data_IF_605499870633
#
_entry.id   IF_605499870633
#
_cell.length_a   1.000
_cell.length_b   1.000
_cell.length_c   1.000
_cell.angle_alpha   90.00
_cell.angle_beta   90.00
_cell.angle_gamma   90.00
#
_symmetry.space_group_name_H-M   'P 1'
#
loop_
_entity.id
_entity.type
_entity.pdbx_description
1 polymer ?
#
# COMPACT_ATOMS: atom_id res chain seq x y z
N UNK A 1 -40.99 -39.31 43.68
CA UNK A 1 -40.48 -40.49 42.25
C UNK A 1 -41.64 -40.10 41.71
N UNK A 2 -41.87 -39.66 40.71
CA UNK A 2 -41.05 -38.54 40.13
C UNK A 2 -41.66 -37.60 38.93
N UNK A 3 -40.74 -36.69 38.54
CA UNK A 3 -40.13 -35.51 38.10
C UNK A 3 -41.83 -35.01 37.19
N UNK A 4 -42.22 -33.72 37.19
CA UNK A 4 -42.08 -32.80 36.16
C UNK A 4 -42.69 -32.92 34.88
N UNK A 5 -43.35 -31.94 34.09
CA UNK A 5 -42.88 -30.74 34.08
C UNK A 5 -44.57 -29.65 33.57
N UNK A 6 -44.03 -28.22 33.31
CA UNK A 6 -45.02 -27.49 33.52
C UNK A 6 -45.22 -26.31 32.68
N UNK A 7 -45.88 -26.33 31.27
CA UNK A 7 -45.95 -25.55 29.85
C UNK A 7 -47.09 -24.41 30.58
N UNK A 8 -46.37 -23.13 29.27
CA UNK A 8 -46.96 -22.05 29.82
C UNK A 8 -48.22 -21.54 28.90
N UNK A 9 -49.28 -20.47 29.44
CA UNK A 9 -50.08 -19.54 28.42
C UNK A 9 -49.75 -17.81 28.89
N UNK A 10 -49.98 -16.91 27.69
CA UNK A 10 -51.13 -17.42 26.58
C UNK A 10 -51.56 -16.03 25.66
N UNK A 11 -51.15 -15.89 24.51
CA UNK A 11 -52.23 -14.74 23.70
C UNK A 11 -51.88 -12.99 23.93
N UNK A 12 -51.62 -12.77 22.83
CA UNK A 12 -52.33 -11.39 21.75
C UNK A 12 -52.25 -10.07 22.89
N UNK A 13 -51.65 -9.07 22.43
CA UNK A 13 -52.43 -8.41 21.35
C UNK A 13 -51.79 -6.93 20.50
N UNK A 14 -52.26 -6.17 19.43
CA UNK A 14 -52.10 -5.38 19.05
C UNK A 14 -50.36 -4.36 18.86
N UNK A 15 -50.55 -3.65 17.48
CA UNK A 15 -49.18 -2.75 17.26
C UNK A 15 -49.84 -0.95 17.72
N UNK A 16 -49.21 -0.50 18.62
CA UNK A 16 -49.21 1.24 18.36
C UNK A 16 -48.92 2.14 17.58
N UNK A 17 -49.52 2.59 16.95
CA UNK A 17 -48.83 3.37 15.70
C UNK A 17 -47.80 4.88 16.82
N UNK A 18 -47.15 5.35 16.46
CA UNK A 18 -46.14 6.64 16.85
C UNK A 18 -46.24 7.44 15.26
N UNK A 19 -46.59 8.32 15.37
CA UNK A 19 -46.75 9.46 13.88
C UNK A 19 -45.46 10.13 13.94
N UNK A 20 -45.23 10.79 13.02
CA UNK A 20 -44.29 12.37 12.75
C UNK A 20 -42.88 12.16 12.94
N UNK A 21 -42.38 11.93 11.72
CA UNK A 21 -40.71 12.90 11.81
C UNK A 21 -39.32 12.68 12.64
N UNK A 22 -38.56 12.01 11.80
CA UNK A 22 -37.31 11.89 12.33
C UNK A 22 -36.33 12.32 11.01
N UNK A 23 -35.47 12.78 10.89
CA UNK A 23 -34.03 13.28 10.16
C UNK A 23 -33.79 11.82 9.26
N UNK A 24 -33.47 12.12 8.00
CA UNK A 24 -32.97 11.21 7.14
C UNK A 24 -31.54 11.45 6.99
N UNK A 25 -31.21 11.33 8.26
CA UNK A 25 -29.52 10.61 8.70
C UNK A 25 -29.44 9.80 7.89
N UNK A 26 -28.70 9.54 6.45
CA UNK A 26 -28.28 8.25 6.30
C UNK A 26 -27.63 6.96 7.04
N UNK A 27 -27.96 6.19 7.07
CA UNK A 27 -27.21 4.68 7.58
C UNK A 27 -25.90 4.89 8.06
N UNK A 28 -25.04 4.95 9.21
CA UNK A 28 -23.63 4.85 9.50
C UNK A 28 -23.63 3.75 9.72
N UNK A 29 -23.23 2.72 8.61
CA UNK A 29 -22.51 1.78 8.47
C UNK A 29 -21.45 1.13 9.09
N UNK A 30 -20.77 1.50 10.33
CA UNK A 30 -20.41 0.69 10.88
C UNK A 30 -19.46 -0.77 11.20
N UNK A 31 -19.06 -1.10 10.15
CA UNK A 31 -17.19 -2.07 10.24
C UNK A 31 -17.39 -2.35 11.53
N UNK A 32 -17.72 -2.94 11.88
CA UNK A 32 -16.42 -3.98 13.43
C UNK A 32 -15.16 -4.22 12.69
N UNK A 33 -14.19 -3.79 13.29
CA UNK A 33 -12.96 -4.13 12.65
C UNK A 33 -12.69 -5.34 13.58
N UNK A 34 -12.71 -6.35 12.93
CA UNK A 34 -12.39 -7.55 13.13
C UNK A 34 -10.47 -7.72 13.11
N UNK A 35 -9.73 -8.82 14.08
CA UNK A 35 -7.99 -8.42 13.66
C UNK A 35 -7.78 -8.84 12.33
N UNK A 36 -7.33 -7.96 11.50
CA UNK A 36 -7.26 -8.07 10.31
C UNK A 36 -5.39 -8.47 9.92
N UNK A 37 -5.34 -9.67 9.34
CA UNK A 37 -3.86 -10.31 9.33
C UNK A 37 -3.50 -9.53 7.54
N UNK A 38 -2.24 -9.98 7.91
CA UNK A 38 -1.49 -9.31 6.38
C UNK A 38 -2.21 -10.35 4.96
N UNK A 39 -2.44 -12.11 4.89
CA UNK A 39 -2.52 -12.61 3.95
C UNK A 39 -4.36 -11.80 4.12
N UNK A 40 -4.92 -11.65 4.07
CA UNK A 40 -6.81 -11.35 4.27
C UNK A 40 -6.78 -10.07 3.33
N UNK A 41 -5.60 -9.00 3.14
CA UNK A 41 -6.03 -7.90 2.77
C UNK A 41 -4.49 -7.33 1.71
N UNK A 42 -3.97 -8.09 1.68
CA UNK A 42 -2.33 -7.55 0.74
C UNK A 42 -2.74 -6.94 -0.72
N UNK A 43 -4.15 -7.25 -1.28
CA UNK A 43 -4.65 -7.41 -2.76
C UNK A 43 -5.30 -5.72 -2.49
N UNK A 44 -5.59 -5.38 -1.78
CA UNK A 44 -6.67 -4.17 -1.58
C UNK A 44 -6.43 -2.80 -1.01
N UNK A 45 -5.03 -2.87 -0.16
CA UNK A 45 -4.71 -2.04 0.80
C UNK A 45 -3.34 -1.29 0.17
N UNK A 46 -3.45 0.36 0.35
CA UNK A 46 -1.71 0.73 0.00
C UNK A 46 -1.02 0.15 0.50
N UNK A 47 -0.16 -0.60 1.26
CA UNK A 47 0.63 -0.54 1.91
C UNK A 47 1.98 0.46 2.12
N UNK A 48 2.21 0.91 3.02
CA UNK A 48 3.36 2.07 3.53
C UNK A 48 4.45 1.45 3.82
N UNK A 49 5.58 1.75 3.53
CA UNK A 49 6.81 1.09 3.41
C UNK A 49 7.61 1.30 4.87
N UNK A 50 8.10 -0.05 5.55
CA UNK A 50 9.07 0.31 6.86
C UNK A 50 10.32 0.37 6.17
N UNK A 51 10.91 2.01 6.83
CA UNK A 51 11.85 2.17 6.44
C UNK A 51 12.95 1.73 6.95
N UNK A 52 13.99 1.53 6.49
CA UNK A 52 15.56 1.33 7.35
C UNK A 52 16.32 2.55 6.17
N UNK A 53 16.97 3.15 7.59
CA UNK A 53 18.21 4.62 7.67
C UNK A 53 19.30 4.11 6.80
N UNK A 54 19.63 3.04 6.01
CA UNK A 54 20.83 2.42 5.79
C UNK A 54 20.39 1.34 4.92
N UNK A 55 20.90 1.32 3.92
CA UNK A 55 21.16 -0.34 2.98
C UNK A 55 22.72 -0.88 3.35
N UNK A 56 22.85 -2.12 3.31
CA UNK A 56 23.95 -2.36 3.22
C UNK A 56 24.91 -1.93 1.64
N UNK A 57 25.98 -2.10 1.85
CA UNK A 57 26.55 -1.47 0.79
C UNK A 57 26.96 -2.81 0.10
N UNK A 58 26.73 -2.32 -1.30
CA UNK A 58 26.57 -2.84 -2.28
C UNK A 58 27.97 -3.75 -3.00
N UNK A 59 28.38 -4.39 -3.10
CA UNK A 59 29.94 -4.99 -3.41
C UNK A 59 29.58 -5.86 -4.92
N UNK A 60 30.57 -6.03 -5.18
CA UNK A 60 30.97 -6.72 -6.12
C UNK A 60 30.15 -8.08 -6.75
N UNK A 61 30.29 -8.81 -5.66
CA UNK A 61 29.68 -9.67 -5.22
C UNK A 61 28.18 -10.40 -5.26
N UNK A 62 27.56 -8.70 -5.20
CA UNK A 62 25.83 -9.07 -5.38
C UNK A 62 25.31 -8.80 -6.79
N UNK A 63 26.39 -8.67 -8.04
CA UNK A 63 25.92 -8.50 -9.40
C UNK A 63 26.60 -10.07 -9.77
N UNK A 64 24.77 -10.43 -9.51
CA UNK A 64 24.56 -11.98 -10.51
C UNK A 64 24.92 -12.01 -11.72
N UNK A 65 25.78 -13.12 -12.56
CA UNK A 65 25.87 -13.30 -13.78
C UNK A 65 25.78 -15.18 -14.30
N UNK A 66 25.05 -15.30 -14.64
CA UNK A 66 25.16 -16.50 -15.41
C UNK A 66 24.95 -17.51 -14.08
N UNK A 67 24.83 -18.81 -14.30
CA UNK A 67 24.58 -19.61 -13.30
C UNK A 67 25.97 -19.86 -12.31
N UNK A 68 25.79 -19.77 -10.96
CA UNK A 68 26.29 -19.06 -10.04
C UNK A 68 26.92 -20.48 -9.66
N UNK A 69 26.94 -21.59 -10.30
CA UNK A 69 27.99 -22.99 -9.62
C UNK A 69 29.00 -23.41 -11.35
N UNK A 70 28.77 -22.21 -12.09
CA UNK A 70 29.45 -22.53 -13.32
C UNK A 70 30.87 -21.03 -13.33
N UNK A 71 32.03 -21.61 -13.23
CA UNK A 71 33.05 -20.19 -13.16
C UNK A 71 32.44 -19.36 -14.19
N UNK A 72 32.77 -18.11 -14.11
CA UNK A 72 32.38 -17.02 -15.15
C UNK A 72 33.53 -16.91 -16.26
N UNK A 73 33.40 -16.92 -17.39
CA UNK A 73 34.13 -16.87 -18.49
C UNK A 73 34.46 -15.26 -18.64
N UNK A 74 35.81 -14.87 -19.37
CA UNK A 74 35.79 -13.89 -19.39
C UNK A 74 35.56 -12.64 -19.58
N UNK A 75 34.96 -12.61 -21.05
CA UNK A 75 33.33 -11.70 -21.15
C UNK A 75 32.31 -11.32 -20.05
N UNK A 76 32.15 -12.26 -18.85
CA UNK A 76 31.28 -12.37 -18.09
C UNK A 76 32.16 -11.29 -16.62
N UNK A 77 33.69 -11.82 -16.72
CA UNK A 77 33.99 -10.94 -15.87
C UNK A 77 34.08 -9.45 -16.05
N UNK A 78 34.38 -9.49 -18.01
CA UNK A 78 34.46 -8.06 -18.10
C UNK A 78 33.16 -7.85 -17.72
N UNK A 79 31.90 -7.94 -18.42
CA UNK A 79 30.47 -7.55 -17.75
C UNK A 79 30.23 -7.24 -16.66
N UNK A 80 30.93 -7.40 -15.70
CA UNK A 80 30.94 -7.82 -14.07
C UNK A 80 31.47 -6.23 -13.67
N UNK A 81 32.97 -6.26 -14.46
CA UNK A 81 33.53 -5.05 -14.11
C UNK A 81 32.57 -3.50 -14.37
N UNK A 82 31.94 -3.84 -16.04
CA UNK A 82 31.19 -2.84 -16.32
C UNK A 82 30.17 -2.04 -15.67
N UNK A 83 28.91 -3.07 -15.29
CA UNK A 83 28.28 -2.75 -14.06
C UNK A 83 28.69 -1.92 -13.00
N UNK A 84 29.87 -2.83 -12.37
CA UNK A 84 30.54 -2.14 -11.48
C UNK A 84 30.89 -0.76 -11.51
N UNK A 85 30.93 -0.32 -12.68
CA UNK A 85 31.70 1.14 -12.71
C UNK A 85 30.46 1.79 -12.38
N UNK A 86 28.94 1.66 -12.66
CA UNK A 86 28.04 2.12 -12.26
C UNK A 86 27.06 1.87 -11.34
N UNK A 87 28.56 1.10 -9.84
CA UNK A 87 27.76 1.16 -8.62
C UNK A 87 26.93 2.00 -8.40
N UNK A 88 27.13 3.17 -8.22
CA UNK A 88 26.66 4.14 -7.74
C UNK A 88 24.72 4.67 -8.09
N UNK A 89 24.62 3.66 -8.80
CA UNK A 89 22.89 3.67 -9.39
C UNK A 89 22.70 2.06 -8.99
N UNK A 90 23.33 1.25 -8.22
CA UNK A 90 22.77 0.30 -7.53
C UNK A 90 22.48 0.31 -6.25
N UNK A 91 21.24 -0.52 -5.51
CA UNK A 91 21.39 -0.14 -3.86
C UNK A 91 21.53 -1.57 -3.48
N UNK A 92 22.31 -1.90 -2.37
CA UNK A 92 21.84 -2.79 -1.45
C UNK A 92 21.01 -3.38 -1.01
N UNK A 93 21.03 -4.00 0.20
CA UNK A 93 19.73 -5.12 0.75
C UNK A 93 19.25 -3.99 1.74
N UNK A 94 17.92 -4.14 1.70
CA UNK A 94 17.30 -3.20 3.12
C UNK A 94 16.10 -1.86 1.75
N UNK A 95 15.41 -1.19 2.41
CA UNK A 95 14.11 -1.01 2.09
C UNK A 95 14.58 0.93 1.74
N UNK A 96 15.36 1.44 1.28
CA UNK A 96 15.93 2.62 1.40
C UNK A 96 15.11 3.15 -0.07
N UNK A 97 14.84 4.56 0.23
CA UNK A 97 14.69 5.53 -0.75
C UNK A 97 15.39 5.44 -1.71
N UNK A 98 15.62 5.73 -3.10
CA UNK A 98 16.01 6.24 -4.25
C UNK A 98 15.83 7.10 -4.05
N UNK A 99 16.75 8.65 -4.59
CA UNK A 99 16.22 9.83 -4.75
C UNK A 99 15.24 9.88 -5.96
N UNK A 100 14.35 11.11 -6.00
CA UNK A 100 13.05 11.14 -6.81
C UNK A 100 13.08 10.97 -8.13
N UNK A 101 12.39 10.30 -9.08
CA UNK A 101 12.51 9.94 -10.31
C UNK A 101 12.37 11.44 -11.29
N UNK A 102 12.85 11.85 -12.03
CA UNK A 102 13.23 12.88 -12.78
C UNK A 102 12.21 13.06 -13.97
N UNK A 103 11.45 13.93 -13.99
CA UNK A 103 10.14 14.17 -15.41
C UNK A 103 9.28 12.84 -14.96
N UNK A 104 8.94 12.81 -14.05
CA UNK A 104 7.68 12.21 -14.04
C UNK A 104 6.94 12.50 -12.46
N UNK A 105 5.58 13.03 -12.49
CA UNK A 105 4.45 12.97 -11.55
C UNK A 105 3.31 11.76 -12.03
N UNK A 106 3.11 11.73 -10.50
CA UNK A 106 1.99 10.99 -10.60
C UNK A 106 0.72 12.32 -9.95
N UNK A 107 -0.32 12.01 -10.71
CA UNK A 107 -1.61 12.95 -10.40
C UNK A 107 -2.75 12.04 -10.70
N UNK A 108 -3.83 12.08 -9.61
CA UNK A 108 -4.69 11.13 -9.21
C UNK A 108 -5.99 11.97 -10.09
N UNK A 109 -6.43 11.68 -11.20
CA UNK A 109 -7.30 12.51 -11.47
C UNK A 109 -8.72 11.67 -11.45
N UNK A 110 -9.38 11.95 -10.36
CA UNK A 110 -11.04 12.23 -9.76
C UNK A 110 -11.85 13.00 -10.64
N UNK A 111 -11.64 13.58 -11.82
CA UNK A 111 -12.62 14.51 -12.56
C UNK A 111 -13.08 15.39 -11.49
N UNK A 112 -14.41 15.81 -11.70
CA UNK A 112 -15.30 16.61 -10.60
C UNK A 112 -15.75 15.84 -9.47
N UNK A 113 -15.65 15.06 -8.88
CA UNK A 113 -15.72 14.45 -7.73
C UNK A 113 -15.78 15.01 -6.50
N UNK A 114 -16.72 14.62 -5.51
CA UNK A 114 -16.48 15.59 -4.52
C UNK A 114 -15.71 14.79 -3.37
N UNK A 115 -15.63 15.82 -2.46
CA UNK A 115 -14.37 15.45 -1.58
C UNK A 115 -15.19 13.93 -0.54
N UNK A 116 -14.57 13.36 -0.24
CA UNK A 116 -14.70 12.07 0.58
C UNK A 116 -13.64 11.95 2.19
N UNK A 117 -14.47 12.33 3.03
CA UNK A 117 -13.54 11.95 4.35
C UNK A 117 -13.90 10.78 5.24
N UNK A 118 -13.13 10.01 4.96
CA UNK A 118 -13.89 8.92 6.23
C UNK A 118 -12.84 8.52 7.70
N UNK A 119 -14.16 8.22 8.62
CA UNK A 119 -14.17 8.14 9.83
C UNK A 119 -12.19 7.06 9.69
N UNK A 120 -11.20 7.59 10.73
CA UNK A 120 -10.09 6.79 11.34
C UNK A 120 -10.62 5.55 12.23
N UNK A 121 -10.12 4.52 11.60
CA UNK A 121 -10.16 2.75 12.14
C UNK A 121 -9.97 3.13 13.73
N UNK A 122 -10.50 2.58 14.90
CA UNK A 122 -9.90 2.32 16.27
C UNK A 122 -8.52 1.45 15.88
N UNK A 123 -7.54 2.02 16.80
CA UNK A 123 -6.55 1.09 16.45
C UNK A 123 -6.09 0.74 18.04
N UNK A 124 -6.37 -0.99 18.41
CA UNK A 124 -5.79 -1.42 19.78
C UNK A 124 -5.08 -0.66 20.67
N UNK A 125 -4.98 -0.27 22.14
CA UNK A 125 -3.55 0.06 22.90
C UNK A 125 -2.63 -0.46 22.63
N UNK A 126 -2.34 -1.94 22.20
CA UNK A 126 -0.88 -2.05 22.26
C UNK A 126 -0.19 -2.27 20.94
N UNK A 127 -0.61 -1.54 19.93
CA UNK A 127 -0.01 -0.89 18.50
C UNK A 127 -0.03 0.47 18.49
N UNK A 128 -0.51 1.27 19.49
CA UNK A 128 -0.94 2.88 19.15
C UNK A 128 0.79 3.37 19.32
N UNK A 129 1.77 2.90 19.82
CA UNK A 129 3.10 3.28 20.54
C UNK A 129 3.93 3.15 19.24
N UNK A 130 3.65 1.71 18.46
CA UNK A 130 4.49 1.49 16.74
C UNK A 130 3.88 2.19 15.92
N UNK A 131 2.77 2.68 15.76
CA UNK A 131 1.47 2.86 14.81
C UNK A 131 2.30 4.54 15.03
N UNK A 132 2.67 5.31 16.36
CA UNK A 132 3.10 6.77 16.34
C UNK A 132 4.57 6.43 15.66
N UNK A 133 5.40 5.15 16.07
CA UNK A 133 6.91 5.59 15.45
C UNK A 133 6.85 5.58 14.18
N UNK A 134 6.00 4.20 13.43
CA UNK A 134 5.94 4.45 12.14
C UNK A 134 5.33 5.79 11.13
N UNK A 135 4.85 6.45 11.93
CA UNK A 135 4.39 8.00 11.41
C UNK A 135 5.48 8.84 11.65
N UNK A 136 6.31 8.55 12.72
CA UNK A 136 6.89 9.45 12.86
C UNK A 136 8.48 9.49 11.88
N UNK A 137 8.80 8.23 11.81
CA UNK A 137 9.46 7.54 10.65
C UNK A 137 9.12 8.05 8.96
N UNK A 138 7.93 7.71 8.89
CA UNK A 138 7.56 8.59 7.19
C UNK A 138 7.39 10.03 7.18
N UNK A 139 7.29 10.41 8.28
CA UNK A 139 7.54 12.11 8.47
C UNK A 139 8.60 12.54 8.45
N UNK A 140 9.59 11.90 8.79
CA UNK A 140 11.67 11.83 8.87
C UNK A 140 11.71 11.87 7.49
N UNK A 141 11.39 10.47 6.56
CA UNK A 141 11.88 10.36 5.53
C UNK A 141 11.07 10.98 4.56
N UNK A 142 10.54 12.17 5.01
CA UNK A 142 9.66 12.79 4.16
C UNK A 142 8.44 12.38 2.74
N UNK A 143 8.44 10.81 3.28
CA UNK A 143 7.58 10.21 2.50
C UNK A 143 5.50 10.72 2.82
N UNK A 144 5.27 10.98 3.64
CA UNK A 144 4.06 11.79 4.24
C UNK A 144 4.58 13.38 4.69
N UNK A 145 3.65 14.04 4.64
CA UNK A 145 3.58 15.42 5.26
C UNK A 145 1.81 15.44 5.73
N UNK A 146 1.93 16.69 6.81
CA UNK A 146 0.50 16.81 7.34
C UNK A 146 -0.29 17.85 6.65
N UNK A 147 -1.25 17.55 6.13
CA UNK A 147 -2.07 18.21 5.64
C UNK A 147 -3.74 18.45 6.23
N UNK A 148 -4.09 19.44 5.65
CA UNK A 148 -5.83 19.85 5.94
C UNK A 148 -6.67 19.76 4.86
N UNK A 149 -6.23 18.48 4.21
CA UNK A 149 -7.17 17.97 2.99
C UNK A 149 -8.46 17.48 3.26
N UNK A 150 -9.78 18.04 2.48
CA UNK A 150 -11.12 17.58 2.45
C UNK A 150 -11.23 16.52 2.13
N UNK A 151 -10.10 15.47 1.66
CA UNK A 151 -10.44 14.00 1.79
C UNK A 151 -9.25 13.35 2.52
N UNK A 152 -9.63 12.48 2.92
CA UNK A 152 -9.08 11.42 4.16
C UNK A 152 -9.75 10.00 3.95
N UNK A 153 -8.60 9.16 3.61
CA UNK A 153 -8.49 8.06 3.43
C UNK A 153 -8.07 7.14 4.88
N UNK A 154 -8.86 5.79 5.37
CA UNK A 154 -8.69 5.52 7.11
C UNK A 154 -7.46 4.37 6.84
N UNK A 155 -6.37 4.81 8.18
CA UNK A 155 -5.68 3.64 8.00
C UNK A 155 -6.38 3.07 8.33
N UNK A 156 -5.47 1.74 8.37
CA UNK A 156 -5.64 -0.03 8.85
C UNK A 156 -3.89 -0.35 9.22
N UNK A 157 -4.12 -1.10 10.46
CA UNK A 157 -2.83 -1.50 11.03
C UNK A 157 -3.43 -3.03 10.54
N UNK A 158 -2.29 -3.60 9.95
CA UNK A 158 -2.47 -4.78 9.89
C UNK A 158 -1.33 -5.68 11.01
N UNK A 159 -1.71 -6.62 11.35
CA UNK A 159 -0.52 -7.53 12.32
C UNK A 159 0.26 -8.78 11.17
N UNK A 160 1.51 -8.53 11.38
CA UNK A 160 2.36 -9.42 10.94
C UNK A 160 2.52 -10.68 11.52
N UNK A 161 2.38 -11.60 10.73
CA UNK A 161 2.68 -13.26 11.21
C UNK A 161 3.58 -13.24 12.44
N UNK A 162 4.52 -12.57 13.21
CA UNK A 162 4.97 -12.39 14.98
C UNK A 162 3.94 -11.97 15.62
N UNK A 163 2.65 -11.62 15.32
CA UNK A 163 1.91 -10.98 16.03
C UNK A 163 1.79 -9.57 16.48
N UNK A 164 3.48 -9.71 16.57
CA UNK A 164 4.65 -8.15 17.77
C UNK A 164 4.43 -6.83 16.42
N UNK A 165 4.74 -7.34 15.60
CA UNK A 165 5.03 -6.30 14.98
C UNK A 165 3.83 -5.85 13.61
N UNK A 166 3.26 -4.88 12.80
CA UNK A 166 2.56 -4.31 12.29
C UNK A 166 2.67 -3.62 10.96
N UNK A 167 2.27 -3.67 9.82
CA UNK A 167 1.91 -3.10 8.67
C UNK A 167 1.19 -1.67 8.71
N UNK A 168 1.56 -0.87 8.27
CA UNK A 168 0.69 0.28 8.11
C UNK A 168 0.57 0.35 6.75
N UNK A 169 -1.19 0.61 6.52
CA UNK A 169 -2.22 0.21 5.22
C UNK A 169 -2.84 1.32 5.00
N UNK A 170 -3.44 1.78 3.64
CA UNK A 170 -4.42 3.03 3.50
C UNK A 170 -5.47 2.30 2.50
N UNK A 171 -6.60 2.81 3.02
CA UNK A 171 -7.93 2.19 2.45
C UNK A 171 -8.53 3.35 1.34
N UNK A 172 -7.09 2.94 -0.36
CA UNK A 172 -7.68 3.93 -0.51
C UNK A 172 -9.15 3.36 -1.50
N UNK A 173 -10.15 2.09 -0.99
CA UNK A 173 -11.15 1.61 -2.28
C UNK A 173 -11.92 2.73 -3.10
N UNK A 174 -12.40 3.31 -1.65
CA UNK A 174 -13.48 4.57 -1.91
C UNK A 174 -12.93 5.74 -2.68
N UNK A 175 -11.43 6.07 -2.92
CA UNK A 175 -10.81 6.88 -3.76
C UNK A 175 -10.77 6.78 -5.19
N UNK A 176 -10.10 5.53 -5.52
CA UNK A 176 -9.77 4.62 -6.50
C UNK A 176 -10.93 4.61 -7.22
N UNK A 177 -12.47 4.41 -6.64
CA UNK A 177 -13.46 3.95 -7.63
C UNK A 177 -14.18 5.38 -8.28
N UNK A 178 -13.20 6.42 -7.44
CA UNK A 178 -13.26 7.71 -8.28
C UNK A 178 -12.71 8.40 -9.12
N UNK A 179 -11.09 7.68 -9.20
CA UNK A 179 -10.06 7.95 -10.35
C UNK A 179 -10.11 7.13 -11.52
N UNK A 180 -10.32 8.51 -12.78
CA UNK A 180 -10.24 7.72 -13.80
C UNK A 180 -9.12 6.72 -14.09
N UNK A 181 -8.97 5.76 -14.51
CA UNK A 181 -8.37 4.73 -15.49
C UNK A 181 -6.78 5.56 -16.35
N UNK A 182 -6.09 5.47 -15.90
CA UNK A 182 -5.07 6.06 -16.90
C UNK A 182 -4.76 4.80 -17.75
N UNK A 183 -4.76 4.72 -19.09
CA UNK A 183 -4.95 3.66 -19.58
C UNK A 183 -3.60 3.84 -19.88
N UNK A 184 -2.35 3.08 -19.61
CA UNK A 184 -1.10 2.89 -20.41
C UNK A 184 -1.53 1.66 -20.84
N UNK A 185 -1.21 0.98 -22.12
CA UNK A 185 -1.25 -0.06 -23.07
C UNK A 185 -0.30 -0.66 -22.73
N UNK A 186 -0.57 -1.71 -21.78
CA UNK A 186 1.08 -2.70 -21.40
C UNK A 186 0.93 -3.98 -22.66
N UNK A 187 2.38 -3.91 -22.97
CA UNK A 187 2.53 -5.09 -24.21
C UNK A 187 2.84 -6.43 -23.89
N UNK A 188 1.97 -7.09 -24.72
CA UNK A 188 1.63 -8.60 -24.57
C UNK A 188 2.96 -9.75 -23.76
N UNK A 189 3.21 -10.85 -22.82
CA UNK A 189 4.44 -10.91 -23.12
C UNK A 189 4.96 -11.83 -24.13
N UNK A 190 4.29 -12.31 -25.41
CA UNK A 190 4.76 -12.79 -26.48
C UNK A 190 5.15 -11.63 -27.26
N UNK A 191 4.97 -10.23 -27.46
CA UNK A 191 5.64 -9.40 -28.27
C UNK A 191 6.60 -9.05 -27.58
N UNK A 192 6.79 -8.94 -26.08
CA UNK A 192 8.10 -8.86 -25.53
C UNK A 192 9.44 -10.05 -25.44
N UNK A 193 8.72 -11.21 -25.97
CA UNK A 193 9.59 -12.39 -26.18
C UNK A 193 9.89 -12.51 -27.12
N UNK A 194 8.99 -12.14 -28.33
CA UNK A 194 9.76 -12.53 -29.48
C UNK A 194 10.74 -11.31 -30.28
N UNK A 195 11.12 -10.35 -29.77
CA UNK A 195 11.88 -9.00 -29.45
C UNK A 195 13.29 -9.46 -29.16
N UNK A 196 13.25 -10.40 -27.69
CA UNK A 196 14.18 -11.23 -26.49
C UNK A 196 14.96 -12.49 -27.58
N UNK A 197 14.37 -13.14 -28.48
CA UNK A 197 15.16 -14.03 -29.48
C UNK A 197 15.82 -13.87 -29.62
N UNK A 198 16.63 -12.66 -30.15
CA UNK A 198 17.40 -11.95 -31.11
C UNK A 198 19.05 -11.42 -30.47
N UNK A 199 18.79 -11.65 -28.88
CA UNK A 199 19.44 -11.31 -27.85
C UNK A 199 20.38 -12.14 -27.54
N UNK A 200 22.00 -11.79 -27.57
CA UNK A 200 22.69 -13.15 -26.66
C UNK A 200 23.14 -12.79 -25.28
N UNK A 201 22.42 -11.52 -24.78
CA UNK A 201 22.70 -11.44 -23.43
C UNK A 201 21.56 -10.72 -22.56
N UNK A 202 20.83 -11.06 -21.82
CA UNK A 202 19.97 -10.65 -20.78
C UNK A 202 20.01 -10.41 -19.70
N UNK A 203 19.33 -8.74 -19.33
CA UNK A 203 19.94 -7.65 -17.83
C UNK A 203 18.02 -7.68 -17.65
N UNK A 204 18.39 -8.34 -16.61
CA UNK A 204 16.89 -8.17 -15.10
C UNK A 204 17.49 -6.75 -14.62
N UNK A 205 16.39 -5.77 -14.54
CA UNK A 205 16.83 -4.94 -12.80
C UNK A 205 15.73 -4.73 -12.62
N UNK A 206 15.26 -4.60 -11.25
CA UNK A 206 14.34 -4.01 -10.42
C UNK A 206 14.67 -2.67 -10.14
N UNK A 207 13.71 -1.57 -10.23
CA UNK A 207 13.24 -0.07 -9.41
C UNK A 207 13.02 0.06 -7.91
N UNK A 208 13.89 -0.26 -7.15
CA UNK A 208 14.12 -1.00 -5.52
C UNK A 208 12.81 0.27 -5.29
N UNK A 209 12.51 0.05 -4.18
CA UNK A 209 11.36 1.41 -3.67
C UNK A 209 10.04 1.92 -4.97
N UNK A 210 10.08 1.57 -6.06
CA UNK A 210 9.90 2.00 -7.23
C UNK A 210 8.27 2.68 -6.79
N UNK A 211 7.39 2.54 -6.44
CA UNK A 211 6.16 3.53 -6.01
C UNK A 211 7.03 4.75 -5.37
N UNK A 212 7.48 4.80 -4.51
CA UNK A 212 7.97 6.09 -3.55
C UNK A 212 9.08 6.89 -4.11
N UNK A 213 9.41 6.59 -5.34
CA UNK A 213 10.41 7.51 -6.00
C UNK A 213 9.24 8.04 -7.16
N UNK A 214 8.33 8.25 -6.97
CA UNK A 214 7.47 9.01 -7.73
C UNK A 214 6.95 10.43 -7.53
N UNK A 215 7.07 11.28 -7.67
CA UNK A 215 7.04 12.37 -6.38
C UNK A 215 5.32 12.84 -6.53
N UNK A 216 3.86 12.79 -5.66
CA UNK A 216 3.13 13.30 -6.25
C UNK A 216 2.81 14.98 -6.50
N UNK A 217 1.68 15.03 -7.85
CA UNK A 217 1.36 16.41 -7.66
C UNK A 217 1.08 17.07 -6.51
N UNK A 218 1.83 18.42 -6.58
CA UNK A 218 1.49 18.97 -4.83
C UNK A 218 0.28 19.98 -4.49
N UNK A 219 -0.47 19.67 -5.84
CA UNK A 219 -1.95 20.66 -5.97
C UNK A 219 -2.54 19.22 -5.22
N UNK A 220 -2.29 17.85 -5.94
CA UNK A 220 -3.34 16.56 -5.51
C UNK A 220 -2.89 15.89 -4.43
N UNK A 221 -1.48 16.03 -3.78
CA UNK A 221 -1.05 15.53 -2.80
C UNK A 221 -1.94 15.74 -1.56
N UNK A 222 -2.83 17.30 -1.82
CA UNK A 222 -3.83 17.61 -0.58
C UNK A 222 -5.13 17.37 -0.77
N UNK A 223 -5.22 16.84 -1.94
CA UNK A 223 -6.52 16.77 -2.73
C UNK A 223 -7.57 18.02 -2.49
N UNK A 224 -6.99 19.18 -2.95
CA UNK A 224 -7.27 20.98 -2.11
C UNK A 224 -9.05 20.74 -2.89
N UNK A 225 -9.65 21.61 -2.37
CA UNK A 225 -10.96 22.09 -2.31
C UNK A 225 -11.14 23.23 -3.39
N UNK A 226 -11.99 23.31 -4.39
CA UNK A 226 -12.51 24.48 -5.49
C UNK A 226 -13.64 24.75 -5.07
N UNK A 227 -13.61 26.42 -4.54
CA UNK A 227 -14.33 27.25 -4.05
C UNK A 227 -15.27 27.23 -5.20
#
# INVERSE_FOLDING_TARGET
MDRSEATQRSKEDKPSKIDEADSAEAPVYYHESGDLFAEDIEQHLAVLPEMSTATEEVTINDIQIGDPDVPLTADQQRLRSLIWRSRHLLMGKGNALPPAARGTICDIDVGGAAPIAQRVRPVAPKYREKLSDLIKGLLADKIVQPSTSTWASPIVVIIKKNGVDIRLCIDYRRVNQLTRLMVYPMPLISDLLEDLDKALWYCSLDMASGFWVVEMNGQRSRIESTQ
#
